data_IF_071450760058
#
_entry.id   IF_071450760058
#
_cell.length_a   1.000
_cell.length_b   1.000
_cell.length_c   1.000
_cell.angle_alpha   90.00
_cell.angle_beta   90.00
_cell.angle_gamma   90.00
#
_symmetry.space_group_name_H-M   'P 1'
#
loop_
_entity.id
_entity.type
_entity.pdbx_description
1 polymer ?
#
# COMPACT_ATOMS: atom_id res chain seq x y z
N UNK A 1 13.03 -15.13 13.91
CA UNK A 1 12.04 -15.08 15.07
C UNK A 1 13.01 -13.58 14.66
N UNK A 2 11.59 -12.50 14.31
CA UNK A 2 11.47 -11.47 13.85
C UNK A 2 11.38 -10.48 15.52
N UNK A 3 12.79 -9.85 15.70
CA UNK A 3 13.18 -8.53 16.61
C UNK A 3 12.00 -7.47 16.40
N UNK A 4 10.71 -7.94 16.73
CA UNK A 4 9.89 -6.75 16.71
C UNK A 4 10.03 -5.92 18.02
N UNK A 5 11.06 -5.01 18.05
CA UNK A 5 11.66 -4.76 18.87
C UNK A 5 10.55 -3.80 19.93
N UNK A 6 9.38 -3.78 20.59
CA UNK A 6 8.75 -3.06 20.86
C UNK A 6 9.89 -2.23 22.44
N UNK A 7 9.97 -1.21 21.61
CA UNK A 7 10.64 0.07 22.42
C UNK A 7 9.92 0.74 23.24
N UNK A 8 9.70 0.38 24.38
CA UNK A 8 9.10 1.97 25.02
C UNK A 8 9.25 3.29 24.96
N UNK A 9 8.25 4.11 24.26
CA UNK A 9 7.95 5.59 24.01
C UNK A 9 6.98 6.15 23.46
N UNK A 10 6.23 5.13 22.72
CA UNK A 10 4.94 5.30 21.85
C UNK A 10 4.59 3.86 21.11
N UNK A 11 3.83 3.29 21.85
CA UNK A 11 3.70 1.60 21.25
C UNK A 11 2.79 2.07 20.00
N UNK A 12 2.38 2.65 18.80
CA UNK A 12 1.63 2.27 18.06
C UNK A 12 1.55 0.98 17.76
N UNK A 13 0.00 0.11 17.47
CA UNK A 13 -0.08 -0.56 17.26
C UNK A 13 0.07 -1.07 15.87
N UNK A 14 0.69 -2.30 15.42
CA UNK A 14 1.16 -2.02 14.21
C UNK A 14 -0.30 -2.73 13.26
N UNK A 15 -1.47 -2.55 14.05
CA UNK A 15 -2.74 -2.46 13.02
C UNK A 15 -3.00 -0.84 12.85
N UNK A 16 -2.44 0.26 13.90
CA UNK A 16 -2.78 1.55 13.81
C UNK A 16 -1.64 1.90 12.42
N UNK A 17 -0.43 1.23 12.11
CA UNK A 17 0.25 1.47 11.35
C UNK A 17 -0.68 0.95 9.73
N UNK A 18 -0.57 0.00 9.85
CA UNK A 18 -1.44 -0.54 8.52
C UNK A 18 -3.19 0.45 8.21
N UNK A 19 -3.84 0.37 9.18
CA UNK A 19 -4.85 1.17 9.01
C UNK A 19 -4.73 2.98 8.36
N UNK A 20 -3.78 3.39 8.98
CA UNK A 20 -3.34 4.27 8.14
C UNK A 20 -2.76 4.64 7.29
N UNK A 21 -2.04 3.25 6.60
CA UNK A 21 -1.46 3.07 5.51
C UNK A 21 -2.83 3.10 4.40
N UNK A 22 -3.11 1.38 4.87
CA UNK A 22 -4.37 1.69 4.05
C UNK A 22 -5.68 2.50 3.72
N UNK A 23 -5.73 3.45 5.04
CA UNK A 23 -6.99 4.49 4.49
C UNK A 23 -6.33 5.34 3.40
N UNK A 24 -4.98 5.95 3.33
CA UNK A 24 -4.53 6.88 2.79
C UNK A 24 -4.24 6.06 0.88
N UNK A 25 -3.93 4.68 0.76
CA UNK A 25 -3.93 4.17 -0.11
C UNK A 25 -5.04 4.32 -0.70
N UNK A 26 -6.42 3.48 -0.19
CA UNK A 26 -7.26 3.49 -1.29
C UNK A 26 -7.97 5.64 -1.19
N UNK A 27 -7.45 6.31 -0.54
CA UNK A 27 -7.80 7.78 -0.51
C UNK A 27 -7.37 8.07 -1.95
N UNK A 28 -5.94 8.15 -2.30
CA UNK A 28 -4.98 8.58 -3.17
C UNK A 28 -5.66 7.45 -4.42
N UNK A 29 -5.58 6.12 -4.33
CA UNK A 29 -5.68 5.10 -5.30
C UNK A 29 -6.95 5.46 -5.97
N UNK A 30 -8.39 5.42 -5.56
CA UNK A 30 -9.47 4.85 -5.73
C UNK A 30 -10.62 6.42 -5.25
N UNK A 31 -9.93 7.37 -4.54
CA UNK A 31 -10.63 8.51 -3.70
C UNK A 31 -11.80 7.64 -2.64
N UNK A 32 -11.43 6.61 -2.19
CA UNK A 32 -12.09 5.98 -1.37
C UNK A 32 -12.16 6.26 0.09
N UNK A 33 -12.70 6.88 1.07
CA UNK A 33 -12.39 7.13 2.47
C UNK A 33 -12.56 6.30 3.59
N UNK A 34 -12.25 5.52 3.97
CA UNK A 34 -12.19 4.45 5.29
C UNK A 34 -11.46 4.87 6.69
N UNK A 35 -12.85 4.69 7.41
CA UNK A 35 -12.04 4.88 8.94
C UNK A 35 -12.30 3.62 9.18
N UNK A 36 -11.27 3.10 9.42
CA UNK A 36 -10.34 1.86 10.11
C UNK A 36 -10.84 1.90 11.89
N UNK A 37 -10.75 3.37 12.25
CA UNK A 37 -10.86 3.28 13.81
C UNK A 37 -11.18 2.29 14.62
N UNK A 38 -13.06 1.51 13.96
CA UNK A 38 -13.47 0.54 14.55
C UNK A 38 -13.63 -0.71 14.40
N UNK A 39 -12.73 -1.02 13.64
CA UNK A 39 -11.96 -2.19 12.88
C UNK A 39 -11.27 -3.36 14.03
N UNK A 40 -11.66 -4.67 13.99
CA UNK A 40 -10.81 -5.39 14.83
C UNK A 40 -10.35 -6.32 13.64
N UNK A 41 -9.15 -6.38 13.10
CA UNK A 41 -8.47 -7.19 12.21
C UNK A 41 -6.96 -7.84 12.51
N UNK A 42 -6.27 -8.90 12.33
CA UNK A 42 -5.42 -9.58 12.15
C UNK A 42 -4.65 -9.01 11.40
N UNK A 43 -3.69 -8.01 11.68
CA UNK A 43 -2.73 -7.47 10.78
C UNK A 43 -1.67 -8.10 10.36
N UNK A 44 -0.91 -9.10 10.65
CA UNK A 44 0.50 -9.45 11.37
C UNK A 44 0.87 -9.53 9.74
N UNK A 45 0.03 -10.53 8.78
CA UNK A 45 -0.11 -11.07 7.04
C UNK A 45 0.23 -9.59 6.66
N UNK A 46 -0.66 -8.32 6.65
CA UNK A 46 -0.88 -7.56 5.76
C UNK A 46 0.74 -6.96 5.97
N UNK A 47 0.66 -6.58 7.70
CA UNK A 47 1.94 -5.09 7.86
C UNK A 47 3.33 -6.35 6.84
N UNK A 48 3.20 -7.65 7.06
CA UNK A 48 4.40 -8.16 6.55
C UNK A 48 4.46 -7.79 5.12
N UNK A 49 3.41 -7.96 3.94
CA UNK A 49 3.72 -8.23 2.75
C UNK A 49 3.58 -6.19 2.30
N UNK A 50 3.52 -5.11 3.31
CA UNK A 50 3.26 -3.96 3.26
C UNK A 50 4.70 -3.53 3.18
N UNK A 51 5.31 -3.79 4.36
CA UNK A 51 6.42 -3.60 4.29
C UNK A 51 7.78 -4.07 3.80
N UNK A 52 7.13 -5.54 3.22
CA UNK A 52 8.32 -6.19 2.44
C UNK A 52 8.44 -5.22 0.89
N UNK A 53 7.22 -5.25 0.56
CA UNK A 53 6.76 -4.40 -0.42
C UNK A 53 7.45 -2.83 -0.70
N UNK A 54 6.92 -2.20 0.13
CA UNK A 54 7.93 -1.17 0.38
C UNK A 54 9.27 -0.57 0.65
N UNK A 55 10.01 -1.93 1.45
CA UNK A 55 11.46 -2.45 1.18
C UNK A 55 11.99 -2.24 0.12
N UNK A 56 10.86 -3.51 -0.49
CA UNK A 56 11.68 -4.00 -2.52
C UNK A 56 11.53 -2.03 -3.38
N UNK A 57 10.69 -0.92 -3.17
CA UNK A 57 10.53 -0.09 -3.24
C UNK A 57 11.59 1.24 -3.32
N UNK A 58 11.88 0.98 -1.56
CA UNK A 58 13.15 1.85 -1.28
C UNK A 58 14.16 1.70 -1.65
N UNK A 59 14.55 0.15 -1.96
CA UNK A 59 15.70 -0.32 -2.69
C UNK A 59 15.87 -0.77 -4.03
N UNK A 60 14.83 0.22 -4.64
CA UNK A 60 14.41 -0.62 -6.36
C UNK A 60 16.15 -0.05 -7.20
N UNK A 61 16.00 -1.44 -7.84
CA UNK A 61 17.29 -0.72 -9.03
C UNK A 61 17.14 -0.77 -10.11
N UNK A 62 15.46 -1.73 -10.76
CA UNK A 62 14.82 -1.68 -11.86
C UNK A 62 12.90 -1.74 -11.69
N UNK A 63 12.69 -1.35 -13.09
CA UNK A 63 11.31 -1.16 -13.09
C UNK A 63 10.47 -3.09 -12.73
N UNK A 64 11.22 -3.54 -12.62
CA UNK A 64 10.72 -5.04 -12.15
C UNK A 64 10.59 -4.88 -10.57
N UNK A 65 11.73 -4.28 -9.99
CA UNK A 65 11.52 -4.49 -8.54
C UNK A 65 10.68 -3.46 -8.00
N UNK A 66 10.24 -2.48 -9.19
CA UNK A 66 8.97 -1.63 -8.71
C UNK A 66 7.30 -2.25 -8.75
N UNK A 67 7.98 -3.53 -10.55
CA UNK A 67 6.49 -4.18 -10.63
C UNK A 67 6.45 -5.11 -8.89
N UNK A 68 7.19 -5.78 -8.48
CA UNK A 68 7.21 -6.63 -7.40
C UNK A 68 6.65 -6.09 -6.25
N UNK A 69 7.32 -5.08 -5.63
CA UNK A 69 7.23 -3.94 -4.84
C UNK A 69 5.60 -3.74 -4.93
N UNK A 70 5.01 -3.49 -5.63
CA UNK A 70 3.63 -3.27 -6.07
C UNK A 70 2.73 -4.20 -5.34
N UNK A 71 3.23 -5.37 -5.85
CA UNK A 71 2.66 -6.57 -6.08
C UNK A 71 2.59 -7.21 -4.20
N UNK A 72 3.74 -6.55 -3.70
CA UNK A 72 3.69 -6.97 -2.43
C UNK A 72 2.72 -6.05 -1.50
N UNK A 73 2.47 -4.96 -1.84
CA UNK A 73 2.19 -3.71 -1.33
C UNK A 73 0.36 -4.38 -1.68
N UNK A 74 -0.42 -4.44 -2.75
CA UNK A 74 -1.45 -4.99 -3.37
C UNK A 74 -2.24 -5.87 -2.57
N UNK A 75 -1.02 -6.97 -2.39
CA UNK A 75 -1.60 -8.33 -1.74
C UNK A 75 -1.39 -7.96 -0.19
N UNK A 76 -0.84 -7.25 0.36
CA UNK A 76 -0.79 -6.65 2.09
C UNK A 76 -2.09 -6.31 1.98
N UNK A 77 -2.66 -4.88 1.67
CA UNK A 77 -4.18 -4.22 1.23
C UNK A 77 -4.86 -5.56 1.08
N UNK A 78 -4.96 -6.69 0.42
CA UNK A 78 -5.69 -7.69 0.05
C UNK A 78 -6.02 -8.18 1.31
N UNK A 79 -5.22 -8.89 1.81
CA UNK A 79 -4.83 -9.51 3.06
C UNK A 79 -5.48 -8.97 4.33
N UNK A 80 -5.55 -7.62 4.33
CA UNK A 80 -6.17 -6.84 5.27
C UNK A 80 -7.59 -7.08 5.18
N UNK A 81 -8.25 -6.27 3.82
CA UNK A 81 -9.30 -6.85 3.78
C UNK A 81 -10.09 -8.08 4.12
N UNK A 82 -9.67 -8.85 3.87
CA UNK A 82 -10.02 -10.75 3.94
C UNK A 82 -9.87 -10.72 5.99
N UNK A 83 -9.17 -9.57 6.61
CA UNK A 83 -9.10 -10.35 7.80
C UNK A 83 -10.35 -9.05 8.59
N UNK A 84 -10.53 -8.34 7.63
CA UNK A 84 -11.73 -7.30 8.17
C UNK A 84 -12.93 -7.56 7.33
N UNK A 85 -13.05 -8.50 7.12
CA UNK A 85 -14.39 -9.02 6.70
C UNK A 85 -15.90 -8.65 7.89
N UNK A 86 -15.30 -8.81 9.30
CA UNK A 86 -15.87 -8.73 10.59
C UNK A 86 -16.65 -7.32 10.62
N UNK A 87 -15.79 -6.25 9.77
CA UNK A 87 -15.87 -5.31 10.09
C UNK A 87 -17.23 -4.17 9.64
N UNK A 88 -18.31 -4.75 10.23
CA UNK A 88 -19.69 -4.03 9.57
C UNK A 88 -20.26 -2.88 9.06
N UNK A 89 -19.36 -1.79 9.96
CA UNK A 89 -19.31 -0.24 9.41
C UNK A 89 -18.73 0.36 8.32
N UNK A 90 -17.82 -0.40 8.01
CA UNK A 90 -16.77 0.27 7.28
C UNK A 90 -16.64 -0.55 6.14
N UNK A 91 -17.03 -1.86 6.26
CA UNK A 91 -17.50 -3.16 5.14
C UNK A 91 -18.10 -2.34 3.76
N UNK A 92 -18.86 -1.72 3.33
CA UNK A 92 -18.47 -1.06 2.59
C UNK A 92 -18.31 -0.22 1.35
N UNK A 93 -17.04 0.55 2.17
CA UNK A 93 -15.92 1.12 1.29
C UNK A 93 -15.01 0.47 1.27
N UNK A 94 -14.56 -1.04 2.14
CA UNK A 94 -13.87 -1.59 1.90
C UNK A 94 -14.41 -2.53 0.34
N UNK A 95 -15.68 -2.87 0.39
CA UNK A 95 -15.73 -3.40 -1.16
C UNK A 95 -15.73 -2.88 -2.14
N UNK A 96 -15.71 -1.72 -1.89
CA UNK A 96 -16.23 -0.40 -3.00
C UNK A 96 -14.37 -0.29 -3.50
N UNK A 97 -13.74 -0.65 -2.75
CA UNK A 97 -12.01 -0.25 -2.96
C UNK A 97 -12.00 -1.94 -4.06
N UNK A 98 -12.48 -3.14 -2.90
CA UNK A 98 -12.05 -3.94 -3.38
C UNK A 98 -12.63 -4.18 -4.83
N UNK A 99 -13.71 -3.37 -5.38
CA UNK A 99 -14.06 -3.57 -6.53
C UNK A 99 -13.30 -2.77 -7.68
N UNK A 100 -12.66 -2.13 -7.55
CA UNK A 100 -11.52 -0.55 -8.17
C UNK A 100 -10.71 -1.31 -8.19
N UNK A 101 -9.93 -2.34 -7.19
CA UNK A 101 -9.05 -3.29 -7.47
C UNK A 101 -8.51 -4.24 -8.42
N UNK A 102 -10.09 -4.57 -8.20
CA UNK A 102 -10.11 -5.95 -9.71
C UNK A 102 -9.35 -5.91 -10.71
N UNK A 103 -9.56 -4.48 -11.46
CA UNK A 103 -9.27 -4.33 -12.77
C UNK A 103 -7.29 -4.86 -12.44
N UNK A 104 -6.97 -4.25 -10.89
CA UNK A 104 -5.30 -5.02 -11.14
C UNK A 104 -5.30 -6.26 -10.88
N UNK A 105 -5.48 -7.23 -9.90
CA UNK A 105 -5.76 -7.94 -9.86
C UNK A 105 -6.00 -9.29 -10.76
N UNK A 106 -7.03 -8.92 -11.84
CA UNK A 106 -7.32 -9.58 -12.58
C UNK A 106 -6.56 -9.63 -14.19
N UNK A 107 -5.67 -8.58 -13.58
CA UNK A 107 -4.68 -8.22 -14.99
C UNK A 107 -3.59 -7.97 -14.44
N UNK A 108 -2.84 -8.61 -13.25
CA UNK A 108 -1.66 -8.19 -13.32
C UNK A 108 -0.61 -8.73 -13.66
N UNK A 109 -0.71 -10.15 -14.80
CA UNK A 109 0.36 -10.18 -15.74
C UNK A 109 0.81 -8.85 -16.47
N UNK A 110 -0.04 -7.77 -16.98
CA UNK A 110 0.10 -6.39 -17.56
C UNK A 110 1.18 -5.59 -16.81
N UNK A 111 1.39 -5.62 -15.40
CA UNK A 111 2.22 -5.12 -15.01
C UNK A 111 3.69 -4.60 -15.29
N UNK A 112 4.41 -5.84 -16.05
CA UNK A 112 5.62 -5.54 -16.54
C UNK A 112 5.13 -4.76 -18.01
N UNK A 113 4.42 -4.42 -18.53
CA UNK A 113 3.98 -3.21 -19.58
C UNK A 113 3.71 -1.78 -19.16
N UNK A 114 2.80 -2.15 -18.19
CA UNK A 114 1.85 -0.80 -17.36
C UNK A 114 2.85 0.04 -16.94
N UNK A 115 3.63 -0.98 -15.42
CA UNK A 115 4.77 0.15 -14.99
C UNK A 115 6.09 0.95 -15.94
N UNK A 116 6.80 0.02 -16.66
CA UNK A 116 7.52 0.72 -17.81
C UNK A 116 6.65 2.22 -18.47
N UNK A 117 5.72 1.91 -18.57
CA UNK A 117 4.52 2.85 -20.05
C UNK A 117 4.52 4.24 -18.68
N UNK A 118 3.59 3.76 -17.36
CA UNK A 118 3.68 5.00 -16.26
C UNK A 118 5.05 6.08 -16.16
N UNK A 119 6.30 4.94 -16.20
CA UNK A 119 7.33 5.49 -16.30
C UNK A 119 7.77 6.32 -17.41
N UNK A 120 7.69 5.97 -18.44
CA UNK A 120 7.66 6.74 -19.84
C UNK A 120 7.00 7.83 -19.84
N UNK A 121 6.23 7.78 -19.76
CA UNK A 121 4.53 9.20 -20.10
C UNK A 121 4.68 10.01 -18.61
N UNK A 122 4.97 9.33 -17.34
CA UNK A 122 5.15 10.45 -16.40
C UNK A 122 6.51 10.37 -15.66
N UNK A 123 7.24 10.11 -15.80
CA UNK A 123 9.09 10.21 -15.08
C UNK A 123 8.74 11.29 -13.73
N UNK A 124 8.66 11.91 -13.84
CA UNK A 124 8.40 13.01 -12.69
C UNK A 124 7.53 12.50 -11.76
N UNK A 125 6.54 12.20 -12.05
CA UNK A 125 5.49 12.15 -11.12
C UNK A 125 5.62 10.35 -10.38
N UNK A 126 5.79 9.62 -11.48
CA UNK A 126 6.43 8.00 -10.87
C UNK A 126 7.47 8.54 -9.46
N UNK A 127 8.61 9.09 -10.02
CA UNK A 127 9.83 8.81 -9.41
C UNK A 127 9.35 10.07 -8.02
N UNK A 128 8.30 11.11 -8.03
CA UNK A 128 7.94 11.41 -6.67
C UNK A 128 7.38 10.67 -5.59
N UNK A 129 6.59 9.82 -6.31
CA UNK A 129 5.68 8.65 -5.63
C UNK A 129 6.59 7.88 -4.72
N UNK A 130 7.41 7.31 -5.72
CA UNK A 130 8.75 6.43 -5.05
C UNK A 130 9.53 7.27 -3.98
N UNK A 131 10.19 8.42 -4.32
CA UNK A 131 11.02 9.21 -3.51
C UNK A 131 10.33 9.55 -2.10
N UNK A 132 8.82 9.69 -2.28
CA UNK A 132 8.11 9.56 -1.01
C UNK A 132 7.68 8.31 -0.24
N UNK A 133 7.66 7.36 -0.52
CA UNK A 133 7.68 6.07 -0.08
C UNK A 133 9.12 5.86 0.80
N UNK A 134 10.08 6.30 0.13
CA UNK A 134 10.96 5.82 0.64
C UNK A 134 11.49 7.27 1.77
N UNK A 135 11.01 8.54 1.62
CA UNK A 135 11.13 9.81 2.45
C UNK A 135 9.96 8.84 3.94
N UNK A 136 9.01 8.54 3.59
CA UNK A 136 8.39 7.80 4.60
C UNK A 136 9.00 6.73 5.50
N UNK A 137 9.89 5.93 4.98
CA UNK A 137 10.69 4.99 5.63
C UNK A 137 11.99 5.38 6.41
N UNK A 138 12.56 6.37 5.95
CA UNK A 138 13.62 6.64 6.19
C UNK A 138 14.07 7.37 7.39
N UNK A 139 13.26 7.73 8.16
CA UNK A 139 13.02 8.54 9.46
C UNK A 139 12.06 7.45 10.36
N UNK A 140 12.55 7.73 11.55
CA UNK A 140 11.95 7.31 12.71
C UNK A 140 11.38 8.05 13.79
N UNK A 141 9.72 7.89 14.08
CA UNK A 141 8.75 6.73 13.63
C UNK A 141 8.43 6.94 11.99
N UNK A 142 8.40 5.50 11.49
CA UNK A 142 8.16 5.85 10.17
C UNK A 142 6.09 6.62 9.82
N UNK A 143 6.32 7.13 8.45
CA UNK A 143 4.99 7.89 8.40
C UNK A 143 4.49 6.94 7.53
N UNK A 144 3.46 5.92 8.17
CA UNK A 144 2.81 5.06 7.35
C UNK A 144 1.73 5.68 6.49
N UNK A 145 1.45 7.43 6.41
CA UNK A 145 0.16 8.08 6.15
C UNK A 145 0.95 8.26 4.76
N UNK A 146 1.74 8.97 4.88
CA UNK A 146 2.83 9.65 3.38
C UNK A 146 3.06 8.20 2.31
N UNK A 147 3.71 7.04 3.31
CA UNK A 147 3.35 5.74 2.07
C UNK A 147 2.47 5.36 2.11
N UNK A 148 1.05 5.03 3.03
CA UNK A 148 -0.23 4.83 1.76
C UNK A 148 -0.77 6.20 0.63
N UNK A 149 -0.13 6.67 0.91
CA UNK A 149 -0.68 8.23 0.16
C UNK A 149 -0.20 7.90 -1.49
N UNK A 150 1.17 8.09 -1.19
CA UNK A 150 2.47 7.82 -2.29
C UNK A 150 2.02 6.52 -2.72
N UNK A 151 2.25 5.15 -2.34
CA UNK A 151 1.77 4.24 -2.88
C UNK A 151 0.74 4.07 -3.70
N UNK A 152 -0.63 4.91 -2.99
CA UNK A 152 -1.99 4.24 -3.81
C UNK A 152 -2.04 5.79 -5.12
N UNK A 153 -1.19 6.83 -4.58
CA UNK A 153 -1.08 7.69 -6.00
C UNK A 153 -0.25 6.73 -7.67
N UNK A 154 0.67 6.37 -6.69
CA UNK A 154 1.68 5.11 -7.86
C UNK A 154 0.59 4.14 -8.65
N UNK A 155 0.09 3.44 -7.81
CA UNK A 155 -0.99 2.42 -8.37
C UNK A 155 -2.03 2.92 -9.43
N UNK A 156 -2.37 4.39 -8.59
CA UNK A 156 -3.54 4.72 -9.80
C UNK A 156 -2.54 5.33 -11.01
N UNK A 157 -1.76 5.70 -10.76
CA UNK A 157 -0.80 6.11 -12.37
C UNK A 157 -0.76 5.07 -12.93
N UNK A 158 -0.01 3.70 -12.06
CA UNK A 158 -0.17 2.62 -13.41
C UNK A 158 -1.66 1.98 -13.59
N UNK A 159 -2.45 1.98 -12.85
CA UNK A 159 -3.72 1.51 -13.23
C UNK A 159 -4.32 2.30 -14.87
N UNK A 160 -4.02 3.64 -14.62
CA UNK A 160 -4.10 3.98 -16.71
C UNK A 160 -3.61 3.73 -17.11
N UNK A 161 -2.38 2.76 -17.19
CA UNK A 161 -1.89 1.97 -18.42
C UNK A 161 -2.10 0.38 -18.22
N UNK A 162 -2.84 -0.38 -17.49
CA UNK A 162 -3.05 -1.44 -17.51
C UNK A 162 -4.33 -1.52 -18.74
#
# INVERSE_FOLDING_TARGET
IIRIIFLNGMIKSPFSDVSLFITEFYSAAFSIDMDLNTCEANVEKSVLEIYSGIEILVNYTTLDDVSRGIVKIVYGVMNFIQDSQKCEEVWPSIQEGLEEMMPFINNFQYLIYAVPTAFIFNPITFYQDISNIMAAFDHYPQDFKLAGYSSGDLVKLILKHM
#
